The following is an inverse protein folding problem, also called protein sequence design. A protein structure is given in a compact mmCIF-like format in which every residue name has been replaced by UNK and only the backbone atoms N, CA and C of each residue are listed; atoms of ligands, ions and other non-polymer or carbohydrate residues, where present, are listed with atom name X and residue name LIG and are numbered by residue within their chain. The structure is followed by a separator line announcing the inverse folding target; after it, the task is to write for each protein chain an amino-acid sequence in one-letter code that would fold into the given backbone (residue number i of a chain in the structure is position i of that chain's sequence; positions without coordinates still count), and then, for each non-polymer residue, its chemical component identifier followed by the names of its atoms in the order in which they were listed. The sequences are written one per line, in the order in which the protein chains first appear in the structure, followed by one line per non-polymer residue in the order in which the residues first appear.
data_IF_293857139511
#
_entry.id   IF_293857139511
#
_cell.length_a   1.000
_cell.length_b   1.000
_cell.length_c   1.000
_cell.angle_alpha   90.00
_cell.angle_beta   90.00
_cell.angle_gamma   90.00
#
_symmetry.space_group_name_H-M   'P 1'
#
loop_
_entity.id
_entity.type
_entity.pdbx_description
1 polymer ?
#
# COMPACT_ATOMS: atom_id res chain seq x y z
N UNK A 1 1.86 0.54 -16.09
CA UNK A 1 1.93 2.07 -16.77
C UNK A 1 0.65 1.57 -17.84
N UNK A 2 -0.55 2.40 -18.26
CA UNK A 2 -1.10 2.25 -18.80
C UNK A 2 -1.14 2.30 -20.40
N UNK A 3 -1.42 1.34 -21.45
CA UNK A 3 -1.03 1.48 -22.89
C UNK A 3 -2.96 2.24 -23.64
N UNK A 4 -2.79 3.59 -23.47
CA UNK A 4 -3.92 3.24 -24.22
C UNK A 4 -4.85 3.23 -25.61
N UNK A 5 -3.88 3.17 -26.68
CA UNK A 5 -3.93 2.32 -28.34
C UNK A 5 -4.56 0.65 -28.31
N UNK A 6 -3.72 -0.04 -26.87
CA UNK A 6 -3.64 -1.58 -27.08
C UNK A 6 -5.04 -1.68 -25.72
N UNK A 7 -5.31 -0.36 -24.66
CA UNK A 7 -6.47 -0.75 -23.93
C UNK A 7 -5.69 -1.86 -22.72
N UNK A 8 -4.33 -2.49 -22.30
CA UNK A 8 -3.51 -2.71 -21.64
C UNK A 8 -2.76 -1.64 -20.56
N UNK A 9 -2.52 -2.88 -19.28
CA UNK A 9 -1.94 -2.12 -18.24
C UNK A 9 -0.74 -3.08 -17.72
N UNK A 10 0.62 -2.16 -17.73
CA UNK A 10 1.68 -3.33 -17.43
C UNK A 10 1.47 -3.69 -15.92
N UNK A 11 2.02 -5.28 -15.10
CA UNK A 11 2.02 -5.45 -14.21
C UNK A 11 3.07 -6.25 -13.71
N UNK A 12 4.26 -6.06 -13.37
CA UNK A 12 5.18 -7.04 -13.34
C UNK A 12 6.45 -7.20 -14.28
N UNK A 13 6.27 -6.39 -15.75
CA UNK A 13 6.46 -6.42 -16.68
C UNK A 13 5.81 -7.03 -17.92
N UNK A 14 4.82 -7.12 -17.48
CA UNK A 14 4.02 -7.60 -18.34
C UNK A 14 2.48 -7.12 -18.65
N UNK A 15 2.41 -7.09 -19.83
CA UNK A 15 1.05 -6.53 -20.61
C UNK A 15 -0.32 -7.36 -20.18
N UNK A 16 -0.96 -6.49 -19.61
CA UNK A 16 -3.02 -7.45 -19.15
C UNK A 16 -3.83 -6.71 -19.60
N UNK A 17 -4.51 -7.34 -20.59
CA UNK A 17 -5.84 -6.48 -21.32
C UNK A 17 -6.72 -5.73 -20.01
N UNK A 18 -7.11 -4.64 -20.47
CA UNK A 18 -7.90 -4.00 -19.02
C UNK A 18 -9.29 -4.83 -19.86
N UNK A 19 -10.63 -4.16 -18.61
CA UNK A 19 -11.87 -5.02 -18.67
C UNK A 19 -12.78 -3.85 -19.92
N UNK A 20 -13.38 -4.06 -20.23
CA UNK A 20 -14.15 -2.69 -21.69
C UNK A 20 -14.30 -1.96 -20.68
N UNK A 21 -15.28 -2.15 -19.29
CA UNK A 21 -16.08 -1.37 -18.40
C UNK A 21 -15.06 -0.82 -17.13
N UNK A 22 -14.26 -0.96 -17.18
CA UNK A 22 -12.96 -0.76 -16.43
C UNK A 22 -13.24 0.73 -15.77
N UNK A 23 -13.04 1.74 -17.12
CA UNK A 23 -13.22 2.92 -16.89
C UNK A 23 -14.33 3.90 -17.79
N UNK A 24 -15.12 3.80 -17.26
CA UNK A 24 -16.57 4.26 -18.10
C UNK A 24 -16.26 5.67 -18.88
N UNK A 25 -15.73 6.41 -17.99
CA UNK A 25 -15.20 7.87 -18.35
C UNK A 25 -14.16 7.95 -18.97
N UNK A 26 -13.51 7.44 -19.46
CA UNK A 26 -11.94 7.24 -20.34
C UNK A 26 -12.65 6.83 -21.59
N UNK A 27 -12.10 7.68 -22.78
CA UNK A 27 -12.33 7.77 -23.96
C UNK A 27 -11.30 7.36 -24.58
N UNK A 28 -10.77 5.87 -24.72
CA UNK A 28 -9.56 4.95 -24.99
C UNK A 28 -9.49 5.51 -26.88
N UNK A 29 -10.43 5.74 -27.23
CA UNK A 29 -10.39 5.92 -28.65
C UNK A 29 -9.88 7.95 -29.18
N UNK A 30 -9.82 8.12 -28.31
CA UNK A 30 -9.36 10.04 -28.43
C UNK A 30 -7.71 9.48 -28.75
N UNK A 31 -7.38 8.62 -28.53
CA UNK A 31 -5.79 8.31 -28.80
C UNK A 31 -4.68 9.44 -27.83
N UNK A 32 -5.62 9.97 -27.38
CA UNK A 32 -4.40 10.95 -26.81
C UNK A 32 -4.07 10.81 -25.46
N UNK A 33 -3.12 10.47 -24.96
CA UNK A 33 -3.40 10.30 -23.54
C UNK A 33 -3.07 11.00 -22.30
N UNK A 34 -2.76 12.40 -22.34
CA UNK A 34 -3.39 13.24 -21.97
C UNK A 34 -5.23 13.33 -21.69
N UNK A 35 -5.58 12.95 -22.00
CA UNK A 35 -7.14 12.98 -22.01
C UNK A 35 -7.41 11.56 -21.40
N UNK A 36 -6.60 10.72 -21.12
CA UNK A 36 -7.13 9.74 -20.16
C UNK A 36 -6.74 10.02 -18.84
N UNK A 37 -5.44 10.90 -18.53
CA UNK A 37 -5.39 11.31 -17.17
C UNK A 37 -6.19 12.60 -16.63
N UNK A 38 -6.70 13.10 -17.28
CA UNK A 38 -7.43 14.41 -17.00
C UNK A 38 -8.64 14.39 -16.52
N UNK A 39 -9.27 14.85 -15.58
CA UNK A 39 -10.37 14.30 -14.93
C UNK A 39 -11.31 15.82 -15.45
N UNK A 40 -12.90 14.89 -15.77
CA UNK A 40 -13.78 16.24 -16.20
C UNK A 40 -13.86 17.35 -14.66
N UNK A 41 -14.37 18.16 -15.05
CA UNK A 41 -14.80 18.99 -14.14
C UNK A 41 -15.68 18.69 -13.01
N UNK A 42 -16.57 18.14 -13.37
CA UNK A 42 -17.59 16.96 -12.63
C UNK A 42 -16.63 16.09 -11.77
N UNK A 43 -15.59 15.59 -11.99
CA UNK A 43 -14.57 14.59 -11.44
C UNK A 43 -14.14 15.07 -10.78
N UNK A 44 -13.05 16.16 -10.50
CA UNK A 44 -12.46 17.42 -10.10
C UNK A 44 -13.23 18.45 -8.94
N UNK A 45 -14.21 18.15 -8.85
CA UNK A 45 -15.75 18.82 -8.02
C UNK A 45 -15.55 17.88 -6.99
N UNK A 46 -16.08 16.37 -7.09
CA UNK A 46 -15.95 14.75 -6.67
C UNK A 46 -15.03 14.58 -5.55
N UNK A 47 -13.78 14.86 -6.40
CA UNK A 47 -12.22 14.42 -6.01
C UNK A 47 -12.03 15.82 -4.63
N UNK A 48 -12.10 16.90 -4.92
CA UNK A 48 -12.06 18.26 -4.45
C UNK A 48 -13.13 17.99 -3.18
N UNK A 49 -14.39 17.62 -3.25
CA UNK A 49 -15.08 17.63 -2.19
C UNK A 49 -14.60 16.53 -1.20
N UNK A 50 -14.38 15.32 -1.33
CA UNK A 50 -13.54 14.10 -0.93
C UNK A 50 -12.87 14.64 -0.09
N UNK A 51 -11.25 15.04 -0.81
CA UNK A 51 -10.60 16.13 -0.44
C UNK A 51 -10.44 16.62 0.56
N UNK A 52 -11.35 17.96 0.91
CA UNK A 52 -11.69 18.52 1.62
C UNK A 52 -12.36 17.95 2.67
N UNK A 53 -13.38 16.96 2.48
CA UNK A 53 -13.78 15.93 3.83
C UNK A 53 -13.19 15.37 5.08
N UNK A 54 -11.97 14.88 4.06
CA UNK A 54 -11.10 14.03 4.95
C UNK A 54 -10.01 15.32 5.70
N UNK A 55 -9.42 16.34 5.26
CA UNK A 55 -8.81 17.83 5.57
C UNK A 55 -9.53 18.03 6.31
N UNK A 56 -10.37 18.51 6.31
CA UNK A 56 -11.51 19.23 7.31
C UNK A 56 -11.86 18.65 8.43
N UNK A 57 -11.59 17.15 8.39
CA UNK A 57 -12.75 16.19 9.57
C UNK A 57 -11.78 16.66 10.69
N UNK A 58 -12.54 17.47 12.14
CA UNK A 58 -11.81 17.64 13.24
C UNK A 58 -11.83 15.92 13.73
N UNK A 59 -12.84 15.25 13.74
CA UNK A 59 -12.86 13.64 14.51
C UNK A 59 -11.97 13.16 13.86
N UNK A 60 -11.56 12.99 12.44
CA UNK A 60 -10.30 11.84 11.74
C UNK A 60 -9.11 12.92 12.47
N UNK A 61 -8.95 13.71 12.67
CA UNK A 61 -7.28 14.51 12.84
C UNK A 61 -6.97 14.19 14.18
N UNK A 62 -8.49 14.14 15.27
CA UNK A 62 -8.11 13.87 16.77
C UNK A 62 -7.80 12.08 16.92
N UNK A 63 -8.55 11.55 16.22
CA UNK A 63 -8.13 10.08 16.08
C UNK A 63 -6.88 9.49 15.38
N UNK A 64 -6.44 10.01 14.43
CA UNK A 64 -5.11 10.36 14.26
C UNK A 64 -4.17 10.79 15.02
N UNK A 65 -3.91 11.98 15.92
CA UNK A 65 -3.24 12.33 16.68
C UNK A 65 -2.97 11.64 17.72
N UNK A 66 -4.24 10.71 18.41
CA UNK A 66 -4.08 10.33 19.16
C UNK A 66 -3.28 8.69 19.05
N UNK A 67 -3.43 8.00 18.15
CA UNK A 67 -2.63 6.84 17.12
C UNK A 67 -0.84 7.33 17.03
N UNK A 68 -0.54 8.23 16.63
CA UNK A 68 0.56 9.12 16.83
C UNK A 68 1.08 9.07 17.91
N UNK A 69 0.64 9.56 18.58
CA UNK A 69 0.58 9.84 20.10
C UNK A 69 0.79 8.60 21.42
N UNK A 70 0.22 7.37 20.76
CA UNK A 70 -0.14 6.34 21.80
C UNK A 70 0.05 5.11 20.94
N UNK A 71 0.13 5.28 20.19
CA UNK A 71 0.50 3.99 19.31
C UNK A 71 2.03 3.91 18.67
N UNK A 72 2.22 2.44 18.46
CA UNK A 72 3.65 1.91 18.18
C UNK A 72 3.74 0.67 16.95
N UNK A 73 4.50 0.55 16.26
CA UNK A 73 4.56 -0.41 15.10
C UNK A 73 4.59 -2.45 16.32
N UNK A 74 4.93 -1.92 17.57
CA UNK A 74 5.07 -2.76 18.28
C UNK A 74 4.99 -2.62 19.69
N UNK A 75 4.91 -3.33 20.83
CA UNK A 75 4.96 -3.32 21.93
C UNK A 75 5.51 -4.45 22.51
N UNK A 76 6.02 -4.65 23.64
CA UNK A 76 7.06 -5.80 24.34
C UNK A 76 6.28 -5.18 25.70
N UNK A 77 5.55 -6.45 26.66
CA UNK A 77 4.61 -6.44 27.33
C UNK A 77 4.67 -7.68 28.14
N UNK A 78 4.73 -7.68 29.25
CA UNK A 78 4.94 -9.20 30.09
C UNK A 78 5.79 -9.68 29.39
N UNK A 79 6.89 -9.82 28.65
CA UNK A 79 7.74 -10.97 28.15
C UNK A 79 6.98 -11.26 26.51
N UNK A 80 5.39 -10.94 26.23
CA UNK A 80 5.12 -10.98 24.61
C UNK A 80 5.30 -9.85 23.99
N UNK A 81 5.93 -10.29 22.46
CA UNK A 81 5.62 -9.15 21.95
C UNK A 81 4.22 -9.02 21.25
N UNK A 82 3.46 -7.78 21.19
CA UNK A 82 2.07 -7.62 20.49
C UNK A 82 2.51 -6.53 19.35
N UNK A 83 2.33 -6.51 18.23
CA UNK A 83 1.95 -5.96 16.51
C UNK A 83 0.88 -6.50 16.23
N UNK A 84 0.58 -5.38 15.04
CA UNK A 84 -0.22 -5.49 14.03
C UNK A 84 -0.33 -6.86 12.69
N UNK A 85 0.19 -6.58 12.27
CA UNK A 85 0.40 -7.55 11.11
C UNK A 85 1.43 -8.55 10.74
N UNK A 86 2.94 -8.39 10.75
CA UNK A 86 3.09 -9.84 10.30
C UNK A 86 5.02 -8.78 10.92
N UNK A 87 5.71 -9.61 11.10
CA UNK A 87 7.52 -10.14 11.25
C UNK A 87 7.58 -10.53 9.86
N UNK A 88 8.41 -9.62 8.64
CA UNK A 88 8.57 -10.26 7.51
C UNK A 88 9.73 -11.90 7.64
N UNK A 89 8.78 -12.78 7.00
CA UNK A 89 9.92 -13.84 7.15
C UNK A 89 10.19 -14.92 6.08
N UNK A 90 11.62 -14.89 5.26
CA UNK A 90 11.50 -16.00 4.43
C UNK A 90 11.06 -17.22 4.24
N UNK A 91 10.86 -18.13 2.93
CA UNK A 91 10.52 -19.57 2.81
C UNK A 91 11.02 -20.18 3.75
N UNK A 92 12.43 -20.15 4.39
CA UNK A 92 13.10 -20.99 5.58
C UNK A 92 12.54 -20.32 7.07
N UNK A 93 11.52 -19.66 7.07
CA UNK A 93 11.06 -18.76 8.73
C UNK A 93 12.49 -18.22 8.66
N UNK A 94 13.36 -17.86 8.68
CA UNK A 94 13.94 -16.68 8.95
C UNK A 94 13.47 -15.26 8.95
N UNK A 95 14.44 -14.20 9.63
CA UNK A 95 13.92 -12.56 9.72
C UNK A 95 14.43 -12.30 8.01
N UNK A 96 13.44 -12.58 7.32
CA UNK A 96 13.71 -11.24 6.05
C UNK A 96 13.91 -10.01 6.37
N UNK A 97 15.18 -9.20 5.43
CA UNK A 97 15.27 -8.67 5.38
C UNK A 97 14.92 -7.43 4.37
N UNK A 98 14.22 -6.00 4.41
CA UNK A 98 13.52 -5.36 3.92
C UNK A 98 14.18 -4.36 3.37
N UNK A 99 14.32 -3.76 1.85
CA UNK A 99 15.57 -2.79 1.38
C UNK A 99 14.79 -1.88 1.58
N UNK A 100 15.35 -0.59 1.94
CA UNK A 100 15.13 0.70 1.30
C UNK A 100 16.23 1.46 1.32
N UNK A 101 16.57 1.90 -0.12
CA UNK A 101 17.59 2.58 -0.68
C UNK A 101 19.01 1.26 -0.49
N UNK A 102 20.26 1.53 -0.24
CA UNK A 102 21.06 0.98 -0.04
C UNK A 102 21.31 0.07 1.34
N UNK A 103 20.08 0.30 2.84
CA UNK A 103 20.45 -0.58 3.67
C UNK A 103 19.09 -1.39 3.62
N UNK A 104 19.37 -2.70 4.10
CA UNK A 104 18.40 -4.01 4.80
C UNK A 104 18.24 -3.70 6.12
N UNK A 105 17.29 -3.76 6.76
CA UNK A 105 16.37 -3.68 7.86
C UNK A 105 15.96 -4.97 8.37
N UNK A 106 15.92 -5.74 9.53
CA UNK A 106 15.37 -6.99 9.96
C UNK A 106 14.76 -6.93 11.01
N UNK A 107 13.49 -7.50 10.99
CA UNK A 107 12.96 -7.90 12.38
C UNK A 107 12.94 -6.21 13.15
N UNK A 108 13.23 -6.36 14.35
CA UNK A 108 12.95 -5.30 15.39
C UNK A 108 13.34 -4.20 14.54
N UNK A 109 14.31 -3.91 13.87
CA UNK A 109 15.19 -2.48 13.38
C UNK A 109 14.32 -2.37 12.05
N UNK A 110 13.66 -3.38 11.88
CA UNK A 110 12.90 -2.79 10.29
C UNK A 110 11.35 -2.32 11.31
N UNK A 111 10.53 -2.96 12.24
CA UNK A 111 9.49 -2.40 12.85
C UNK A 111 9.90 -0.97 13.48
N UNK A 112 11.13 -0.39 14.12
CA UNK A 112 11.79 0.62 14.51
C UNK A 112 11.76 1.61 13.26
N UNK A 113 12.26 1.59 11.87
CA UNK A 113 12.68 2.02 10.86
C UNK A 113 11.03 2.43 10.10
N UNK A 114 10.04 1.23 10.68
CA UNK A 114 8.55 1.45 9.58
C UNK A 114 7.90 2.92 10.43
N UNK A 115 8.09 2.61 11.77
CA UNK A 115 7.43 2.98 13.04
C UNK A 115 8.06 4.87 12.13
N UNK A 116 9.34 5.32 12.39
CA UNK A 116 10.26 6.65 12.15
C UNK A 116 9.88 6.90 10.86
N UNK A 117 9.52 6.19 9.78
CA UNK A 117 9.02 6.90 8.29
C UNK A 117 7.74 7.53 8.72
N UNK A 118 6.52 6.10 9.43
CA UNK A 118 5.20 6.67 9.55
C UNK A 118 4.79 8.07 10.31
N UNK A 119 5.88 8.66 11.62
CA UNK A 119 6.01 9.34 12.04
C UNK A 119 6.66 10.54 11.38
N UNK A 120 7.30 10.40 10.63
CA UNK A 120 8.23 11.51 9.91
C UNK A 120 7.11 11.77 8.88
N UNK A 121 6.27 11.00 7.91
CA UNK A 121 5.12 10.98 7.06
C UNK A 121 4.29 11.97 7.46
N UNK A 122 3.51 12.20 9.02
CA UNK A 122 2.72 12.62 9.60
C UNK A 122 3.25 14.00 9.84
N UNK A 123 4.28 14.80 9.60
CA UNK A 123 5.19 15.82 10.11
C UNK A 123 4.86 16.92 9.05
N UNK A 124 4.98 18.05 9.39
CA UNK A 124 5.06 19.02 8.12
C UNK A 124 6.98 18.92 7.44
N UNK A 125 7.63 18.16 7.51
CA UNK A 125 8.41 18.09 6.98
C UNK A 125 8.88 16.40 5.98
N UNK A 126 7.34 16.11 5.93
CA UNK A 126 7.55 14.86 5.00
C UNK A 126 7.75 15.01 3.53
N UNK A 127 8.36 14.35 3.48
CA UNK A 127 9.23 14.23 1.91
C UNK A 127 8.51 13.18 1.03
N UNK A 128 7.94 13.24 -0.15
CA UNK A 128 7.28 12.55 -1.52
C UNK A 128 7.47 10.83 -0.76
N UNK A 129 8.93 10.50 -0.66
CA UNK A 129 9.09 8.90 -0.27
C UNK A 129 8.73 8.56 1.31
N UNK A 130 8.83 9.90 1.88
CA UNK A 130 7.88 9.65 3.14
C UNK A 130 6.05 8.71 3.34
N UNK A 131 5.63 10.09 2.18
CA UNK A 131 4.52 9.42 1.36
C UNK A 131 4.12 8.15 1.32
N UNK A 132 4.79 7.69 -0.23
CA UNK A 132 4.71 6.71 -0.21
C UNK A 132 5.10 5.57 -0.05
N UNK A 133 6.04 5.46 1.33
CA UNK A 133 5.76 4.14 2.32
C UNK A 133 4.81 4.24 2.79
N UNK A 134 3.72 5.32 3.42
CA UNK A 134 2.53 4.84 3.45
C UNK A 134 1.65 4.23 2.71
N UNK A 135 1.76 3.91 1.57
CA UNK A 135 0.80 3.07 0.44
C UNK A 135 1.52 2.10 0.80
N UNK A 136 2.76 1.87 0.99
CA UNK A 136 3.82 0.68 1.19
C UNK A 136 3.45 -0.43 2.11
N UNK A 137 3.01 0.68 3.19
CA UNK A 137 2.62 -0.07 4.95
C UNK A 137 1.46 -0.56 5.13
N UNK A 138 0.37 -0.04 3.83
CA UNK A 138 -1.28 -0.49 3.65
C UNK A 138 -1.06 -1.58 2.71
N UNK A 139 -0.19 -1.60 1.51
CA UNK A 139 -0.27 -2.46 0.76
C UNK A 139 1.03 -3.35 0.41
N UNK A 140 1.99 -3.52 0.82
CA UNK A 140 2.93 -4.48 1.05
C UNK A 140 3.28 -5.97 1.52
N UNK A 141 3.68 -6.88 0.40
CA UNK A 141 4.11 -8.26 1.32
C UNK A 141 4.63 -8.29 2.30
N UNK A 142 5.41 -7.21 2.78
CA UNK A 142 6.71 -7.62 3.45
C UNK A 142 6.23 -5.90 4.74
N UNK A 143 5.07 -5.58 4.37
CA UNK A 143 4.49 -4.73 5.75
C UNK A 143 3.96 -5.28 6.42
N UNK A 144 4.99 -4.18 7.71
CA UNK A 144 4.06 -4.81 9.32
C UNK A 144 2.89 -4.54 9.60
N UNK A 145 2.48 -3.60 8.67
CA UNK A 145 0.81 -3.71 8.84
C UNK A 145 -0.06 -4.30 8.04
N UNK A 146 0.20 -5.02 6.63
CA UNK A 146 -0.16 -5.43 6.02
C UNK A 146 0.10 -7.21 6.01
N UNK A 147 1.25 -7.23 5.55
CA UNK A 147 2.44 -8.76 5.28
C UNK A 147 1.63 -9.69 3.86
N UNK A 148 0.76 -8.40 2.66
CA UNK A 148 0.21 -9.34 1.84
C UNK A 148 0.18 -8.07 0.90
N UNK A 149 0.21 -8.80 -0.36
CA UNK A 149 0.05 -7.79 -1.31
C UNK A 149 -1.45 -7.37 -1.49
N UNK A 150 -2.30 -6.58 -1.92
CA UNK A 150 -3.39 -5.86 -2.33
C UNK A 150 -3.74 -5.89 -3.37
N UNK A 151 -4.50 -7.37 -4.35
CA UNK A 151 -5.12 -6.77 -5.83
C UNK A 151 -6.27 -6.13 -5.88
N UNK A 152 -6.34 -5.59 -5.19
CA UNK A 152 -8.17 -4.55 -5.57
C UNK A 152 -8.27 -3.96 -6.89
N UNK A 153 -6.89 -3.03 -7.18
CA UNK A 153 -6.90 -3.11 -8.67
C UNK A 153 -6.55 -3.61 -10.04
N UNK A 154 -5.40 -5.25 -10.16
CA UNK A 154 -6.06 -6.08 -10.53
C UNK A 154 -7.39 -6.53 -11.01
N UNK A 155 -7.95 -6.89 -9.76
CA UNK A 155 -9.35 -7.93 -9.73
C UNK A 155 -10.73 -6.71 -10.19
N UNK A 156 -10.59 -5.69 -9.84
CA UNK A 156 -11.78 -4.28 -10.61
C UNK A 156 -11.20 -4.05 -12.05
N UNK A 157 -10.01 -4.24 -12.68
CA UNK A 157 -9.71 -3.47 -13.83
C UNK A 157 -9.32 -4.28 -14.63
N UNK A 158 -8.75 -5.53 -14.16
CA UNK A 158 -8.02 -6.63 -14.96
C UNK A 158 -8.40 -7.74 -15.67
N UNK A 159 -8.43 -8.52 -16.67
CA UNK A 159 -8.91 -9.28 -16.90
C UNK A 159 -8.43 -10.47 -16.56
N UNK A 160 -7.19 -10.73 -16.80
CA UNK A 160 -6.19 -11.55 -16.57
C UNK A 160 -6.72 -12.27 -15.27
N UNK A 161 -6.96 -13.35 -14.40
CA UNK A 161 -7.59 -13.70 -12.79
C UNK A 161 -6.08 -14.31 -12.40
N UNK A 162 -5.07 -14.69 -13.07
CA UNK A 162 -3.98 -14.95 -12.36
C UNK A 162 -3.41 -13.69 -11.86
N UNK A 163 -3.71 -12.52 -12.21
CA UNK A 163 -2.96 -11.22 -11.49
C UNK A 163 -4.09 -11.19 -10.25
N UNK A 164 -4.84 -11.30 -9.80
CA UNK A 164 -5.55 -11.38 -8.44
C UNK A 164 -5.08 -12.29 -7.28
N UNK A 165 -4.40 -12.53 -7.57
CA UNK A 165 -3.77 -13.82 -6.81
C UNK A 165 -2.98 -12.58 -5.41
N UNK A 166 -3.58 -12.54 -4.77
CA UNK A 166 -2.71 -12.05 -3.43
C UNK A 166 -1.73 -12.92 -3.00
N UNK A 167 -0.51 -12.41 -2.78
CA UNK A 167 0.48 -13.21 -1.95
C UNK A 167 0.88 -12.70 -0.58
N UNK A 168 0.41 -13.87 0.23
CA UNK A 168 1.05 -13.63 1.54
C UNK A 168 2.21 -13.15 1.98
N UNK A 169 3.13 -12.65 3.35
CA UNK A 169 4.11 -13.12 3.37
C UNK A 169 4.47 -14.68 4.30
N UNK A 170 5.19 -14.86 4.01
CA UNK A 170 5.78 -16.54 4.26
C UNK A 170 5.73 -16.99 6.16
N UNK A 171 5.52 -15.58 6.68
CA UNK A 171 5.37 -15.25 7.85
C UNK A 171 3.81 -15.95 8.42
N UNK A 172 3.19 -15.39 7.78
CA UNK A 172 1.46 -16.43 8.33
C UNK A 172 1.47 -17.55 8.08
N UNK A 173 2.22 -18.57 7.02
CA UNK A 173 2.43 -20.12 7.34
C UNK A 173 3.33 -20.48 8.59
N UNK A 174 4.13 -19.64 9.01
CA UNK A 174 5.11 -20.23 9.99
C UNK A 174 3.80 -19.82 11.27
N UNK A 175 3.04 -19.03 11.29
CA UNK A 175 2.17 -18.70 12.48
C UNK A 175 1.00 -19.91 12.72
N UNK A 176 0.67 -20.52 11.44
CA UNK A 176 -0.58 -21.30 11.38
C UNK A 176 0.59 -22.69 12.04
N UNK A 177 1.79 -22.91 11.55
CA UNK A 177 2.44 -23.63 11.83
C UNK A 177 2.92 -23.89 13.33
N UNK A 178 2.72 -22.84 14.23
CA UNK A 178 2.96 -22.33 15.59
C UNK A 178 4.50 -22.88 15.97
N UNK A 179 5.81 -22.01 14.73
CA UNK A 179 7.12 -21.76 14.96
C UNK A 179 7.39 -20.21 14.94
N UNK A 180 6.60 -19.62 15.20
CA UNK A 180 6.00 -18.25 14.98
C UNK A 180 6.01 -17.69 16.68
#
# INVERSE_FOLDING_TARGET
KVNVEKQTVEIDGTEHAIKEEAFPTVNFDSGDIEDVYQLSEEEEQVMEGLRMAFVNSIRLRQHIEFLYQRGSMYRIFNGNLLYHGCVPLDESGNLEGVAFGKKRYHGREYLDYAERIARRAWSKDARQKDRDFMWYLWCGRKSPLSGRNIKTFERTYVLDENTWVEQSNPYYKFYHEEKV
#
